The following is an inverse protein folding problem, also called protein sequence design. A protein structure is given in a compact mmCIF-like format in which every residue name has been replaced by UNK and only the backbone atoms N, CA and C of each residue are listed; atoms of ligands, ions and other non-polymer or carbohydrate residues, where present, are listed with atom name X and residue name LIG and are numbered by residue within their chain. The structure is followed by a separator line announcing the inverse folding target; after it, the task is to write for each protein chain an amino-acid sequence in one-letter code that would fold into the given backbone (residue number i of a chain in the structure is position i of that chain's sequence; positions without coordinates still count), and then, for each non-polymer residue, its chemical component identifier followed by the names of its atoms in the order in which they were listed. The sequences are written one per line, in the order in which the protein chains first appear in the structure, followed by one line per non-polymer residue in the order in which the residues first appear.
data_IF_759916093835
#
_entry.id   IF_759916093835
#
_cell.length_a   1.000
_cell.length_b   1.000
_cell.length_c   1.000
_cell.angle_alpha   90.00
_cell.angle_beta   90.00
_cell.angle_gamma   90.00
#
_symmetry.space_group_name_H-M   'P 1'
#
loop_
_entity.id
_entity.type
_entity.pdbx_description
1 polymer ?
#
# COMPACT_ATOMS: atom_id res chain seq x y z
N UNK A 1 9.74 10.72 -17.54
CA UNK A 1 8.65 12.27 -16.81
C UNK A 1 7.74 11.75 -15.72
N UNK A 2 7.92 12.80 -15.22
CA UNK A 2 6.66 12.86 -13.97
C UNK A 2 5.70 13.42 -14.16
N UNK A 3 3.89 12.38 -13.59
CA UNK A 3 3.03 12.98 -13.47
C UNK A 3 2.52 12.94 -11.72
N UNK A 4 1.95 14.58 -11.68
CA UNK A 4 1.22 14.37 -10.52
C UNK A 4 -0.14 15.11 -10.20
N UNK A 5 -0.89 14.25 -9.03
CA UNK A 5 -2.00 14.08 -9.10
C UNK A 5 -2.54 14.66 -7.48
N UNK A 6 -3.12 15.58 -7.41
CA UNK A 6 -3.41 16.30 -6.05
C UNK A 6 -4.55 15.69 -5.81
N UNK A 7 -5.15 15.37 -4.09
CA UNK A 7 -6.30 14.87 -3.67
C UNK A 7 -6.60 13.28 -3.69
N UNK A 8 -7.82 13.05 -3.56
CA UNK A 8 -8.03 11.79 -2.94
C UNK A 8 -7.97 10.67 -3.98
N UNK A 9 -8.49 11.03 -5.28
CA UNK A 9 -8.51 10.20 -6.45
C UNK A 9 -7.22 9.53 -6.77
N UNK A 10 -6.92 7.81 -7.19
CA UNK A 10 -6.46 7.28 -7.33
C UNK A 10 -6.03 7.79 -8.60
N UNK A 11 -4.93 7.99 -9.24
CA UNK A 11 -4.17 8.02 -10.28
C UNK A 11 -4.16 6.25 -10.66
N UNK A 12 -4.32 6.63 -11.99
CA UNK A 12 -4.72 5.28 -13.22
C UNK A 12 -3.74 4.47 -13.25
N UNK A 13 -2.31 4.84 -13.04
CA UNK A 13 -1.15 3.95 -12.83
C UNK A 13 -1.02 3.35 -11.65
N UNK A 14 -1.50 4.20 -10.59
CA UNK A 14 -1.69 4.23 -9.21
C UNK A 14 -1.97 2.63 -8.89
N UNK A 15 -3.36 2.40 -9.30
CA UNK A 15 -4.43 1.68 -9.42
C UNK A 15 -3.96 0.52 -10.41
N UNK A 16 -3.53 0.69 -11.13
CA UNK A 16 -2.76 -0.31 -12.31
C UNK A 16 -1.81 -1.57 -11.37
N UNK A 17 -0.83 -0.32 -10.97
CA UNK A 17 0.35 -0.96 -10.02
C UNK A 17 -0.37 -1.75 -8.74
N UNK A 18 -1.04 -1.00 -8.32
CA UNK A 18 -1.02 -1.67 -7.04
C UNK A 18 -2.53 -3.08 -6.92
N UNK A 19 -3.48 -3.10 -8.26
CA UNK A 19 -3.78 -4.58 -8.68
C UNK A 19 -2.85 -5.51 -9.44
N UNK A 20 -1.75 -4.92 -9.57
CA UNK A 20 -0.78 -6.00 -9.99
C UNK A 20 0.03 -6.75 -8.78
N UNK A 21 0.59 -7.50 -9.64
CA UNK A 21 1.70 -8.57 -8.61
C UNK A 21 2.76 -7.39 -8.11
N UNK A 22 2.53 -6.57 -8.03
CA UNK A 22 3.51 -5.40 -7.09
C UNK A 22 3.82 -5.51 -5.86
N UNK A 23 5.20 -5.09 -5.20
CA UNK A 23 6.14 -5.14 -3.94
C UNK A 23 5.31 -3.66 -3.41
N UNK A 24 5.04 -2.87 -2.75
CA UNK A 24 5.13 -2.10 -1.98
C UNK A 24 6.38 -1.90 -1.07
N UNK A 25 6.70 -0.38 -1.10
CA UNK A 25 7.60 0.06 0.02
C UNK A 25 7.00 1.16 0.85
N UNK A 26 6.25 0.66 1.90
CA UNK A 26 5.78 1.42 2.89
C UNK A 26 6.28 2.43 4.03
N UNK A 27 6.09 3.32 4.60
CA UNK A 27 6.85 4.27 5.53
C UNK A 27 5.75 4.69 6.62
N UNK A 28 6.07 4.94 7.77
CA UNK A 28 5.20 5.26 8.51
C UNK A 28 5.48 5.87 9.74
N UNK A 29 5.93 6.42 10.58
CA UNK A 29 6.17 7.44 11.56
C UNK A 29 6.27 6.98 12.84
N UNK A 30 7.41 6.36 13.51
CA UNK A 30 7.82 5.91 15.10
C UNK A 30 7.16 7.12 15.84
N UNK A 31 7.43 6.54 17.17
CA UNK A 31 6.67 7.25 18.63
C UNK A 31 8.26 8.38 18.33
N UNK A 32 9.31 8.36 17.47
CA UNK A 32 10.53 9.15 17.84
C UNK A 32 10.00 10.09 16.73
N UNK A 33 9.19 9.96 15.89
CA UNK A 33 9.41 11.09 15.24
C UNK A 33 10.26 10.39 13.65
N UNK A 34 11.19 9.47 13.78
CA UNK A 34 11.86 8.88 12.82
C UNK A 34 10.95 7.47 11.89
N UNK A 35 11.37 7.53 10.46
CA UNK A 35 10.80 6.55 9.98
C UNK A 35 11.11 5.86 9.49
N UNK A 36 9.91 4.23 9.77
CA UNK A 36 9.98 3.04 9.25
C UNK A 36 9.37 3.02 7.75
N UNK A 37 10.48 1.90 7.16
CA UNK A 37 9.76 1.45 5.74
C UNK A 37 10.34 -0.04 5.78
N UNK A 38 9.03 -0.63 5.35
CA UNK A 38 8.91 -1.86 5.21
C UNK A 38 8.19 -2.69 3.80
N UNK A 39 8.52 -3.50 3.16
CA UNK A 39 8.27 -3.86 1.71
C UNK A 39 6.94 -4.89 2.26
N UNK A 40 5.98 -4.61 1.56
CA UNK A 40 4.31 -4.89 2.08
C UNK A 40 3.72 -5.44 0.55
N UNK A 41 2.97 -6.29 0.78
CA UNK A 41 1.76 -6.61 -0.33
C UNK A 41 0.14 -5.57 -0.34
N UNK A 42 -0.01 -5.16 -1.81
CA UNK A 42 -0.87 -3.57 -1.68
C UNK A 42 -2.37 -4.22 -2.69
N UNK A 43 -2.98 -3.43 -2.43
CA UNK A 43 -4.29 -4.27 -3.01
C UNK A 43 -5.20 -2.65 -3.42
N UNK A 44 -5.81 -3.20 -4.50
CA UNK A 44 -7.24 -2.32 -4.23
C UNK A 44 -8.52 -2.72 -3.71
N UNK A 45 -8.90 -2.48 -2.54
CA UNK A 45 -10.21 -2.49 -1.80
C UNK A 45 -11.20 -1.41 -1.98
N UNK A 46 -12.70 -1.61 -2.06
CA UNK A 46 -13.33 -0.51 -1.92
C UNK A 46 -12.78 0.40 -2.95
N UNK A 47 -12.32 0.81 -4.31
CA UNK A 47 -11.47 1.56 -5.10
C UNK A 47 -10.89 2.37 -4.08
N UNK A 48 -10.16 1.85 -2.36
CA UNK A 48 -9.12 2.53 -2.29
C UNK A 48 -8.05 1.52 -2.55
N UNK A 49 -6.53 2.29 -2.22
CA UNK A 49 -5.14 1.67 -2.29
C UNK A 49 -5.54 0.99 -0.57
N UNK A 50 -5.42 -0.09 -0.57
CA UNK A 50 -5.42 -0.89 1.21
C UNK A 50 -3.99 -1.97 1.19
N UNK A 51 -4.01 -1.67 2.62
CA UNK A 51 -2.88 -2.89 3.02
C UNK A 51 -3.28 -3.47 3.88
N UNK A 52 -3.23 -4.94 4.12
CA UNK A 52 -3.73 -5.66 5.22
C UNK A 52 -2.60 -6.06 5.68
N UNK A 53 -2.79 -5.58 6.87
CA UNK A 53 -1.77 -6.04 8.30
C UNK A 53 -2.41 -7.02 9.43
N UNK A 54 -1.67 -6.86 10.36
CA UNK A 54 -1.84 -7.42 11.81
C UNK A 54 -2.03 -6.58 13.30
N UNK A 55 -2.78 -6.09 14.13
CA UNK A 55 -2.98 -5.43 15.05
C UNK A 55 -1.51 -5.47 15.80
N UNK A 56 -1.14 -6.37 16.06
CA UNK A 56 0.33 -5.99 16.81
C UNK A 56 1.79 -5.60 16.11
N UNK A 57 1.57 -5.44 14.74
CA UNK A 57 2.60 -4.79 14.07
C UNK A 57 2.61 -3.49 14.63
N UNK A 58 3.80 -3.03 14.75
CA UNK A 58 4.32 -1.74 14.91
C UNK A 58 3.57 -0.61 13.99
N UNK A 59 3.44 -1.27 12.44
CA UNK A 59 3.37 -0.51 11.54
C UNK A 59 1.63 0.20 11.66
N UNK A 60 0.79 -0.89 12.34
CA UNK A 60 -0.40 -0.45 13.09
C UNK A 60 -0.57 0.16 14.00
N UNK A 61 0.62 0.09 15.00
CA UNK A 61 0.17 1.03 16.12
C UNK A 61 1.06 2.31 15.59
N UNK A 62 2.01 2.88 14.64
CA UNK A 62 2.58 3.75 14.00
C UNK A 62 1.30 4.93 13.65
N UNK A 63 0.59 4.03 12.66
CA UNK A 63 -0.66 4.47 12.24
C UNK A 63 -1.58 5.16 13.17
N UNK A 64 -1.81 4.54 13.97
CA UNK A 64 -2.51 5.06 15.72
C UNK A 64 -2.05 6.43 16.19
N UNK A 65 -1.48 6.42 15.92
CA UNK A 65 -0.43 7.71 16.51
C UNK A 65 -0.18 8.40 16.04
N UNK A 66 0.01 8.40 14.38
CA UNK A 66 0.45 9.19 13.39
C UNK A 66 -0.37 8.52 11.80
N UNK A 67 -1.10 9.23 11.23
CA UNK A 67 -1.91 8.47 10.30
C UNK A 67 -1.22 8.64 8.89
N UNK A 68 0.01 9.55 8.88
CA UNK A 68 0.74 9.73 7.92
C UNK A 68 1.79 8.74 7.12
N UNK A 69 1.28 8.37 5.67
CA UNK A 69 1.78 7.41 5.20
C UNK A 69 2.38 7.45 3.84
N UNK A 70 3.59 7.19 3.20
CA UNK A 70 3.68 7.02 2.20
C UNK A 70 4.10 5.22 1.79
N UNK A 71 3.35 5.05 0.21
CA UNK A 71 3.48 4.05 -0.38
C UNK A 71 4.20 4.13 -1.88
N UNK A 72 5.26 3.21 -1.86
CA UNK A 72 5.93 3.70 -2.85
C UNK A 72 5.62 2.13 -3.99
N UNK A 73 5.07 1.79 -5.27
CA UNK A 73 4.67 0.67 -5.80
C UNK A 73 5.38 0.69 -7.23
N UNK A 74 6.28 0.19 -7.39
CA UNK A 74 7.26 -0.38 -7.95
C UNK A 74 6.51 -1.51 -8.91
N UNK A 75 6.43 -1.43 -10.79
CA UNK A 75 6.31 -2.08 -11.43
C UNK A 75 7.44 -3.10 -11.26
N UNK A 76 6.91 -4.65 -10.90
CA UNK A 76 7.84 -5.67 -10.90
C UNK A 76 8.74 -5.87 -11.85
N UNK A 77 8.68 -5.38 -12.87
CA UNK A 77 9.54 -5.63 -14.06
C UNK A 77 10.18 -4.64 -15.03
N UNK A 78 9.91 -3.64 -14.09
CA UNK A 78 10.84 -2.14 -15.10
C UNK A 78 10.99 -1.67 -13.75
N UNK A 79 11.83 -1.48 -13.29
CA UNK A 79 11.82 -0.10 -11.94
C UNK A 79 12.19 1.34 -12.15
N UNK A 80 11.82 1.35 -13.78
CA UNK A 80 11.94 3.13 -14.20
C UNK A 80 10.35 3.60 -14.30
N UNK A 81 9.19 2.80 -13.57
CA UNK A 81 8.15 2.98 -13.37
C UNK A 81 7.50 2.43 -12.24
N UNK A 82 7.26 3.40 -11.67
CA UNK A 82 6.52 3.44 -10.08
C UNK A 82 5.11 4.47 -9.60
N UNK A 83 4.61 4.68 -8.86
CA UNK A 83 3.79 5.46 -8.24
C UNK A 83 4.32 5.80 -6.25
N UNK A 84 4.42 7.18 -6.32
CA UNK A 84 4.57 7.58 -4.77
C UNK A 84 3.22 7.84 -4.57
N UNK A 85 2.90 7.16 -3.55
CA UNK A 85 1.29 7.93 -2.80
C UNK A 85 1.44 8.17 -1.16
N UNK A 86 1.95 9.66 -1.17
CA UNK A 86 1.34 10.08 -0.28
C UNK A 86 0.43 10.44 0.46
N UNK A 87 -0.23 9.98 1.39
CA UNK A 87 -1.63 10.46 2.07
C UNK A 87 -1.51 9.98 3.97
N UNK A 88 -3.26 9.70 4.24
CA UNK A 88 -3.24 9.62 5.22
C UNK A 88 -4.13 8.31 5.47
N UNK A 89 -4.04 7.14 6.90
CA UNK A 89 -4.64 6.09 6.96
C UNK A 89 -6.08 6.88 7.89
N UNK A 90 -7.02 7.24 7.07
CA UNK A 90 -8.49 7.79 8.47
C UNK A 90 -8.97 6.33 8.49
N UNK A 91 -9.22 5.39 8.11
CA UNK A 91 -10.15 4.62 7.93
C UNK A 91 -9.31 3.20 8.35
N UNK A 92 -9.75 2.60 9.17
CA UNK A 92 -8.81 1.10 9.43
C UNK A 92 -10.51 -0.07 9.24
N UNK A 93 -10.10 -1.10 9.41
CA UNK A 93 -11.22 -2.02 9.24
C UNK A 93 -10.76 -3.65 9.64
N UNK A 94 -11.19 -3.74 11.06
CA UNK A 94 -10.99 -5.04 11.99
C UNK A 94 -11.56 -5.98 11.27
N UNK A 95 -11.85 -6.83 10.67
CA UNK A 95 -12.79 -7.82 10.62
C UNK A 95 -12.82 -9.20 9.43
N UNK A 96 -14.18 -9.77 9.49
CA UNK A 96 -14.24 -10.95 8.36
C UNK A 96 -13.39 -10.65 7.33
N UNK A 97 -13.95 -9.62 6.41
CA UNK A 97 -13.02 -9.16 5.28
C UNK A 97 -11.77 -8.55 5.41
N UNK A 98 -11.30 -8.46 6.18
CA UNK A 98 -9.18 -7.99 6.60
C UNK A 98 -9.57 -9.47 6.08
N UNK A 99 -9.74 -10.49 7.39
CA UNK A 99 -8.59 -11.96 6.80
C UNK A 99 -9.72 -12.46 5.38
N UNK A 100 -10.23 -12.40 4.97
CA UNK A 100 -10.43 -12.89 3.52
C UNK A 100 -9.60 -12.13 3.02
N UNK A 101 -9.63 -11.03 2.90
CA UNK A 101 -8.92 -10.10 1.53
C UNK A 101 -7.05 -10.53 1.94
N UNK A 102 -7.02 -10.95 3.02
CA UNK A 102 -5.26 -11.33 3.00
C UNK A 102 -5.39 -13.36 2.07
N UNK A 103 -6.25 -13.81 2.30
CA UNK A 103 -6.43 -15.09 1.22
C UNK A 103 -6.20 -14.66 0.17
N UNK A 104 -7.23 -13.65 -0.32
CA UNK A 104 -7.09 -13.07 -2.00
C UNK A 104 -5.83 -12.43 -2.28
N UNK A 105 -5.26 -11.57 -1.33
CA UNK A 105 -3.62 -11.01 -1.53
C UNK A 105 -2.47 -12.34 -1.54
N UNK A 106 -2.83 -13.33 -0.67
CA UNK A 106 -2.04 -14.67 -0.35
C UNK A 106 -1.79 -15.45 -2.10
N UNK A 107 -3.56 -15.23 -2.76
CA UNK A 107 -3.54 -16.45 -3.93
C UNK A 107 -2.52 -15.36 -5.15
N UNK A 108 -2.27 -13.67 -5.15
CA UNK A 108 -2.01 -13.10 -5.96
C UNK A 108 -0.66 -13.10 -5.71
N UNK A 109 -0.15 -12.90 -4.48
CA UNK A 109 1.30 -13.13 -4.41
C UNK A 109 2.45 -14.26 -4.68
N UNK A 110 1.67 -15.57 -3.80
CA UNK A 110 1.86 -16.67 -3.66
C UNK A 110 1.25 -17.99 -4.49
N UNK A 111 -0.23 -17.66 -5.19
CA UNK A 111 -0.88 -18.64 -5.68
C UNK A 111 -1.62 -19.68 -4.68
N UNK A 112 -1.79 -19.25 -3.19
CA UNK A 112 -2.35 -20.05 -2.17
C UNK A 112 -3.06 -19.37 -1.18
N UNK A 113 -3.75 -19.89 -0.41
CA UNK A 113 -4.52 -19.30 0.89
C UNK A 113 -3.02 -18.73 1.96
N UNK A 114 -3.15 -17.79 2.54
CA UNK A 114 -2.19 -17.56 3.72
C UNK A 114 -2.18 -19.07 4.86
N UNK A 115 -0.79 -18.62 5.10
CA UNK A 115 -1.41 -19.98 6.03
C UNK A 115 -1.45 -20.03 7.44
N UNK A 116 -2.78 -19.95 7.84
CA UNK A 116 -3.40 -19.57 9.39
C UNK A 116 -2.36 -19.67 10.27
N UNK A 117 -1.75 -20.40 11.15
CA UNK A 117 -0.75 -20.56 11.76
C UNK A 117 0.30 -19.66 11.62
N UNK A 118 0.53 -18.44 10.49
CA UNK A 118 1.08 -17.49 10.35
C UNK A 118 0.53 -15.65 11.69
N UNK A 119 -0.86 -16.62 11.36
CA UNK A 119 -1.60 -15.13 11.56
C UNK A 119 -1.41 -15.01 13.34
N UNK A 120 -1.21 -13.89 14.21
CA UNK A 120 -0.88 -14.10 15.21
C UNK A 120 -1.92 -13.01 16.34
N UNK A 121 -2.07 -12.15 15.27
CA UNK A 121 -3.16 -11.25 16.06
C UNK A 121 -3.87 -11.15 15.22
N UNK A 122 -5.55 -10.27 15.07
CA UNK A 122 -6.32 -9.69 14.62
C UNK A 122 -5.51 -9.14 13.17
N UNK A 123 -6.36 -9.12 11.63
CA UNK A 123 -6.66 -8.49 10.25
C UNK A 123 -6.93 -7.39 10.46
N UNK A 124 -6.25 -6.42 9.93
CA UNK A 124 -6.93 -5.31 9.55
C UNK A 124 -6.71 -4.99 8.20
N UNK A 125 -7.49 -4.00 7.59
CA UNK A 125 -7.66 -3.50 6.45
C UNK A 125 -7.34 -2.20 6.63
N UNK A 126 -6.05 -1.09 6.15
CA UNK A 126 -5.77 -0.02 6.66
C UNK A 126 -6.04 0.57 4.77
N UNK A 127 -7.17 1.84 5.26
CA UNK A 127 -7.23 2.28 3.68
C UNK A 127 -6.49 3.67 3.64
N UNK A 128 -5.90 4.05 2.07
CA UNK A 128 -5.10 4.90 2.13
C UNK A 128 -5.73 6.03 1.46
N UNK A 129 -6.36 7.13 2.07
CA UNK A 129 -6.26 8.58 1.28
C UNK A 129 -5.50 9.39 1.06
N UNK A 130 -5.45 9.38 -0.59
CA UNK A 130 -3.80 10.15 -1.24
C UNK A 130 -4.31 11.35 -0.53
N UNK A 131 -3.07 12.19 -0.88
CA UNK A 131 -2.96 13.49 -0.72
C UNK A 131 -2.00 14.07 -1.66
N UNK A 132 -1.02 13.31 -2.25
CA UNK A 132 -0.41 13.55 -3.29
C UNK A 132 0.24 12.36 -4.18
N UNK A 133 0.27 12.26 -5.21
CA UNK A 133 0.56 11.11 -6.16
C UNK A 133 1.97 11.33 -7.51
N UNK A 134 2.98 10.79 -7.29
CA UNK A 134 3.92 11.08 -8.04
C UNK A 134 3.94 9.69 -9.08
N UNK A 135 3.69 9.81 -10.60
CA UNK A 135 4.24 8.85 -11.25
C UNK A 135 5.20 9.13 -11.96
N UNK A 136 6.28 8.25 -11.84
CA UNK A 136 6.68 7.85 -12.42
C UNK A 136 6.83 6.76 -13.80
N UNK A 137 7.21 6.78 -15.08
CA UNK A 137 7.06 6.20 -16.46
C UNK A 137 8.43 6.99 -17.16
N UNK A 138 9.52 6.00 -17.32
CA UNK A 138 10.72 6.76 -17.76
C UNK A 138 10.45 6.22 -19.65
N UNK A 139 9.05 5.53 -19.68
CA UNK A 139 8.97 5.00 -20.96
C UNK A 139 8.19 5.57 -21.44
N UNK A 140 7.61 6.64 -20.98
CA UNK A 140 6.51 7.38 -22.01
C UNK A 140 7.31 8.80 -22.23
N UNK A 141 8.04 9.23 -21.40
CA UNK A 141 8.60 10.51 -22.15
C UNK A 141 10.02 10.07 -22.55
N UNK A 142 9.97 10.39 -23.65
CA UNK A 142 11.69 10.35 -25.02
C UNK A 142 12.02 11.61 -25.26
N UNK A 143 11.82 12.92 -24.55
CA UNK A 143 12.29 14.05 -25.26
C UNK A 143 13.08 14.27 -23.83
N UNK A 144 13.26 14.07 -22.53
CA UNK A 144 13.94 14.31 -21.74
C UNK A 144 16.16 14.08 -22.03
#
# INVERSE_FOLDING_TARGET
MADTLNGPELHRMTRELASGKNFAAVTTVLPSGRLQTQMLWVAIENDMLAINTETHRRRFKNLQSDPRITVLIRDEDDPYRYAEVRGRVERTEVSDRARAQLDELAQKYFGSDYPADGIKSERVLLYVTPERQTIIDQNVDTTD
#
